data_IF_015513438673
#
_entry.id   IF_015513438673
#
_cell.length_a   1.000
_cell.length_b   1.000
_cell.length_c   1.000
_cell.angle_alpha   90.00
_cell.angle_beta   90.00
_cell.angle_gamma   90.00
#
_symmetry.space_group_name_H-M   'P 1'
#
loop_
_entity.id
_entity.type
_entity.pdbx_description
1 polymer ?
#
# COMPACT_ATOMS: atom_id res chain seq x y z
N UNK A 1 -2.71 -20.00 -5.49
CA UNK A 1 -2.89 -18.35 -6.22
C UNK A 1 -2.14 -17.40 -5.33
N UNK A 2 -1.55 -16.52 -5.88
CA UNK A 2 -1.00 -15.43 -5.16
C UNK A 2 -2.56 -14.49 -5.00
N UNK A 3 -3.00 -13.78 -3.38
CA UNK A 3 -4.37 -13.38 -3.74
C UNK A 3 -3.68 -11.65 -4.00
N UNK A 4 -4.90 -11.05 -4.45
CA UNK A 4 -3.80 -9.72 -4.61
C UNK A 4 -4.16 -8.47 -3.42
N UNK A 5 -3.93 -8.14 -2.75
CA UNK A 5 -3.73 -7.16 -1.68
C UNK A 5 -5.07 -6.48 -1.97
N UNK A 6 -5.94 -6.29 -0.86
CA UNK A 6 -6.79 -5.97 -0.61
C UNK A 6 -6.68 -4.61 -0.03
N UNK A 7 -7.04 -3.56 -0.50
CA UNK A 7 -6.82 -2.14 0.60
C UNK A 7 -8.18 -1.95 1.78
N UNK A 8 -7.38 -2.28 2.82
CA UNK A 8 -8.04 -2.35 4.20
C UNK A 8 -8.87 -1.19 4.45
N UNK A 9 -8.85 -0.17 3.51
CA UNK A 9 -9.71 0.98 3.95
C UNK A 9 -10.88 1.45 3.34
N UNK A 10 -10.99 1.26 1.69
CA UNK A 10 -11.60 1.32 0.83
C UNK A 10 -12.16 -0.12 0.01
N UNK A 11 -11.25 -1.29 0.80
CA UNK A 11 -11.50 -2.26 -0.07
C UNK A 11 -12.02 -2.96 -1.51
N UNK A 12 -10.97 -2.06 -2.23
CA UNK A 12 -10.52 -2.38 -3.30
C UNK A 12 -9.37 -3.37 -3.67
N UNK A 13 -9.15 -4.42 -4.36
CA UNK A 13 -8.80 -4.93 -4.46
C UNK A 13 -7.32 -3.95 -5.13
N UNK A 14 -6.07 -4.54 -4.84
CA UNK A 14 -4.81 -3.82 -5.29
C UNK A 14 -4.41 -4.45 -6.12
N UNK A 15 -3.92 -4.48 -7.07
CA UNK A 15 -3.24 -5.16 -8.07
C UNK A 15 -1.90 -5.25 -7.57
N UNK A 16 -1.60 -6.40 -6.91
CA UNK A 16 -0.20 -6.51 -6.46
C UNK A 16 1.22 -6.11 -7.50
N UNK A 17 0.90 -6.39 -8.51
CA UNK A 17 1.78 -6.21 -9.61
C UNK A 17 1.89 -4.70 -9.55
N UNK A 18 1.00 -3.55 -9.74
CA UNK A 18 1.39 -2.31 -9.58
C UNK A 18 1.19 -1.74 -8.28
N UNK A 19 1.32 -2.46 -7.05
CA UNK A 19 1.83 -1.64 -5.84
C UNK A 19 3.17 -2.06 -5.22
N UNK A 20 3.68 -3.43 -6.26
CA UNK A 20 5.12 -4.12 -6.28
C UNK A 20 5.65 -3.52 -7.30
N UNK A 21 5.21 -2.83 -8.46
CA UNK A 21 5.74 -2.03 -9.04
C UNK A 21 6.63 -0.94 -8.74
N UNK A 22 8.13 -1.09 -8.77
CA UNK A 22 8.30 0.36 -8.61
C UNK A 22 8.67 0.98 -9.76
N UNK A 23 8.17 2.23 -9.44
CA UNK A 23 7.46 3.16 -10.36
C UNK A 23 8.72 3.67 -11.20
N UNK A 24 9.72 3.72 -10.68
CA UNK A 24 11.52 4.25 -11.24
C UNK A 24 12.35 3.55 -10.22
N UNK A 25 13.55 3.63 -10.11
CA UNK A 25 14.60 3.72 -9.82
C UNK A 25 15.21 4.84 -10.06
N UNK A 26 15.60 5.65 -8.66
CA UNK A 26 16.09 7.29 -8.65
C UNK A 26 17.73 5.98 -9.23
N UNK A 27 18.80 7.42 -9.72
CA UNK A 27 20.05 6.94 -10.07
C UNK A 27 20.94 6.57 -9.13
N UNK A 28 20.84 6.36 -7.88
CA UNK A 28 21.45 5.66 -6.83
C UNK A 28 20.88 4.18 -6.55
N UNK A 29 20.07 3.40 -7.39
CA UNK A 29 19.64 2.57 -6.72
C UNK A 29 18.80 2.09 -5.84
N UNK A 30 17.66 3.35 -5.41
CA UNK A 30 16.93 3.16 -4.40
C UNK A 30 15.50 3.22 -5.05
N UNK A 31 15.01 2.10 -5.18
CA UNK A 31 13.39 2.19 -5.41
C UNK A 31 12.05 3.10 -5.08
N UNK A 32 12.25 3.71 -6.46
CA UNK A 32 11.09 4.96 -5.94
C UNK A 32 9.68 4.50 -6.52
N UNK A 33 8.91 4.89 -5.64
CA UNK A 33 7.42 4.57 -5.09
C UNK A 33 6.76 5.94 -5.96
N UNK A 34 5.87 5.71 -6.76
CA UNK A 34 5.37 6.74 -6.52
C UNK A 34 3.80 7.08 -5.95
N UNK A 35 3.93 8.12 -4.89
CA UNK A 35 2.95 8.25 -3.94
C UNK A 35 1.40 8.40 -5.00
N UNK A 36 1.71 8.76 -6.10
CA UNK A 36 0.47 8.60 -6.61
C UNK A 36 -0.44 6.69 -7.56
N UNK A 37 0.94 6.71 -7.42
CA UNK A 37 0.49 5.03 -8.27
C UNK A 37 0.33 3.92 -7.22
N UNK A 38 0.61 4.04 -6.10
CA UNK A 38 -0.02 3.43 -4.43
C UNK A 38 0.86 3.61 -3.74
N UNK A 39 0.05 3.79 -2.18
CA UNK A 39 0.90 3.73 -1.56
C UNK A 39 1.26 2.53 -0.34
N UNK A 40 2.38 2.16 -0.06
CA UNK A 40 2.40 0.84 1.15
C UNK A 40 2.83 1.52 2.85
N UNK A 41 2.44 1.03 3.57
CA UNK A 41 3.02 1.13 5.00
C UNK A 41 2.84 -0.24 5.48
N UNK A 42 4.35 -0.18 6.60
CA UNK A 42 4.51 -1.27 7.56
C UNK A 42 3.67 -0.74 8.23
N UNK A 43 3.12 -1.88 9.05
CA UNK A 43 2.55 -1.50 10.30
C UNK A 43 2.36 -3.20 11.06
N UNK A 44 2.17 -3.36 12.27
CA UNK A 44 2.24 -4.67 13.21
C UNK A 44 3.10 -5.79 12.58
N UNK A 45 4.20 -5.48 11.87
CA UNK A 45 4.72 -6.58 11.33
C UNK A 45 4.61 -7.09 9.58
N UNK A 46 3.63 -6.34 9.28
CA UNK A 46 2.96 -6.60 8.14
C UNK A 46 2.89 -5.31 7.02
N UNK A 47 3.00 -5.83 5.72
CA UNK A 47 2.83 -5.01 4.47
C UNK A 47 1.58 -4.57 4.27
N UNK A 48 1.02 -3.49 4.40
CA UNK A 48 -0.19 -3.23 3.83
C UNK A 48 -0.09 -1.93 2.96
N UNK A 49 -1.04 -2.41 1.88
CA UNK A 49 -1.26 -1.74 0.31
C UNK A 49 -2.63 -0.96 0.44
N UNK A 50 -2.43 -0.03 -0.08
CA UNK A 50 -3.56 0.88 -0.48
C UNK A 50 -3.55 2.07 -1.98
N UNK A 51 -4.58 1.84 -2.01
CA UNK A 51 -4.92 2.46 -3.30
C UNK A 51 -4.57 3.82 -3.86
N UNK A 52 -4.67 4.48 -2.55
CA UNK A 52 -4.15 6.16 -2.39
C UNK A 52 -3.42 6.87 -1.41
N UNK A 53 -2.70 7.55 -1.54
CA UNK A 53 -2.57 8.58 -0.42
C UNK A 53 -3.66 8.51 0.58
N UNK A 54 -4.85 9.00 0.51
CA UNK A 54 -5.93 9.20 1.27
C UNK A 54 -6.06 8.21 2.13
N UNK A 55 -6.23 6.91 1.11
CA UNK A 55 -6.36 5.33 2.03
C UNK A 55 -5.02 5.13 3.21
N UNK A 56 -4.15 5.60 3.09
CA UNK A 56 -2.86 5.25 3.77
C UNK A 56 -3.08 6.58 5.16
N UNK A 57 -3.60 7.69 4.63
CA UNK A 57 -3.48 8.66 5.69
C UNK A 57 -4.80 8.10 6.88
N UNK A 58 -5.98 7.99 6.45
CA UNK A 58 -7.25 6.84 7.33
C UNK A 58 -6.70 5.94 7.93
N UNK A 59 -5.60 4.89 7.49
CA UNK A 59 -5.28 4.10 7.51
C UNK A 59 -4.47 4.75 9.25
N UNK A 60 -3.50 5.65 8.92
CA UNK A 60 -2.64 5.70 9.82
C UNK A 60 -3.24 6.49 11.13
N UNK A 61 -4.57 7.36 10.85
CA UNK A 61 -4.95 7.95 11.51
C UNK A 61 -6.46 6.75 12.62
N UNK A 62 -6.60 5.62 12.30
CA UNK A 62 -7.28 4.94 12.96
C UNK A 62 -6.84 3.09 12.31
N UNK A 63 -5.45 2.81 12.41
CA UNK A 63 -4.99 1.66 11.97
C UNK A 63 -6.13 0.52 12.51
N UNK A 64 -6.17 0.26 13.85
CA UNK A 64 -7.16 -0.22 14.57
C UNK A 64 -8.10 -0.85 14.22
N UNK A 65 -9.12 0.47 13.74
CA UNK A 65 -9.68 0.07 13.40
C UNK A 65 -10.03 -0.69 11.59
N UNK A 66 -9.26 -0.80 11.09
CA UNK A 66 -9.05 -1.65 9.78
C UNK A 66 -8.34 -2.96 9.68
N UNK A 67 -7.62 -3.22 10.88
CA UNK A 67 -6.67 -4.17 11.05
C UNK A 67 -7.38 -5.24 12.22
N UNK A 68 -8.08 -5.22 12.89
CA UNK A 68 -9.36 -5.20 13.99
C UNK A 68 -10.03 -6.19 13.13
N UNK A 69 -9.91 -7.65 12.22
CA UNK A 69 -10.71 -8.44 12.08
C UNK A 69 -9.78 -10.02 12.40
#
# INVERSE_FOLDING_TARGET
>A
MPADPICPVCKTVINENSARATTGQTMHGANEVDPNAGTRSFFNGEWFYFCTLQCRTRFLTAPNTYIES
#
